data_IF_688158256188
#
_entry.id   IF_688158256188
#
_cell.length_a   1.000
_cell.length_b   1.000
_cell.length_c   1.000
_cell.angle_alpha   90.00
_cell.angle_beta   90.00
_cell.angle_gamma   90.00
#
_symmetry.space_group_name_H-M   'P 1'
#
loop_
_entity.id
_entity.type
_entity.pdbx_description
1 polymer ?
#
# COMPACT_ATOMS: atom_id res chain seq x y z
N UNK A 1 21.16 -31.30 25.66
CA UNK A 1 20.94 -30.57 24.66
C UNK A 1 20.63 -28.49 25.06
N UNK A 2 20.49 -28.51 26.67
CA UNK A 2 20.06 -26.65 26.65
C UNK A 2 21.24 -26.26 27.54
N UNK A 3 22.36 -27.17 27.42
CA UNK A 3 23.70 -26.68 28.71
C UNK A 3 24.64 -25.92 28.06
N UNK A 4 24.72 -25.75 26.20
CA UNK A 4 25.61 -24.96 25.89
C UNK A 4 25.28 -23.52 25.94
N UNK A 5 23.93 -23.50 26.26
CA UNK A 5 22.97 -21.61 26.32
C UNK A 5 23.48 -21.34 27.44
N UNK A 6 23.85 -21.81 29.06
CA UNK A 6 24.06 -21.44 30.01
C UNK A 6 25.19 -21.03 30.88
N UNK A 7 26.28 -21.31 30.31
CA UNK A 7 27.51 -21.26 31.36
C UNK A 7 29.01 -20.92 30.16
N UNK A 8 28.76 -20.86 29.24
CA UNK A 8 29.96 -20.26 28.35
C UNK A 8 30.07 -19.72 27.41
N UNK A 9 30.30 -17.87 27.11
CA UNK A 9 30.76 -17.17 26.32
C UNK A 9 29.72 -15.95 25.89
N UNK A 10 29.25 -15.31 26.73
CA UNK A 10 28.81 -14.05 25.67
C UNK A 10 29.22 -13.52 24.88
N UNK A 11 30.28 -13.55 24.31
CA UNK A 11 30.94 -13.20 23.14
C UNK A 11 30.66 -14.32 21.82
N UNK A 12 30.07 -15.52 22.05
CA UNK A 12 29.84 -16.40 20.70
C UNK A 12 28.98 -16.26 20.52
N UNK A 13 27.61 -15.84 21.17
CA UNK A 13 26.57 -15.45 21.66
C UNK A 13 26.49 -13.98 20.62
N UNK A 14 27.07 -12.73 20.99
CA UNK A 14 27.12 -11.71 20.22
C UNK A 14 27.65 -11.81 18.93
N UNK A 15 29.07 -12.66 18.62
CA UNK A 15 29.32 -12.93 17.20
C UNK A 15 28.10 -13.72 16.34
N UNK A 16 27.47 -14.60 16.89
CA UNK A 16 26.03 -14.95 15.95
C UNK A 16 24.97 -14.57 15.97
N UNK A 17 25.11 -13.27 16.72
CA UNK A 17 24.11 -12.36 16.72
C UNK A 17 24.60 -10.65 16.11
N UNK A 18 25.24 -10.06 15.76
CA UNK A 18 26.07 -9.46 14.99
C UNK A 18 26.24 -10.24 13.46
N UNK A 19 26.68 -11.04 13.19
CA UNK A 19 26.62 -11.86 11.44
C UNK A 19 24.59 -12.08 11.08
N UNK A 20 23.93 -11.89 12.18
CA UNK A 20 22.37 -12.20 11.33
C UNK A 20 22.23 -10.86 11.49
N UNK A 21 22.66 -10.23 12.60
CA UNK A 21 21.88 -8.52 12.58
C UNK A 21 22.18 -7.85 11.21
N UNK A 22 23.56 -8.09 10.79
CA UNK A 22 24.17 -7.17 10.01
C UNK A 22 23.76 -7.16 8.70
N UNK A 23 23.34 -8.44 7.96
CA UNK A 23 22.44 -8.34 6.67
C UNK A 23 20.69 -7.08 6.83
N UNK A 24 20.38 -7.54 8.20
CA UNK A 24 19.03 -6.72 8.33
C UNK A 24 19.64 -5.52 8.09
N UNK A 25 20.21 -4.91 8.45
CA UNK A 25 20.92 -3.40 8.50
C UNK A 25 21.05 -3.07 7.46
N UNK A 26 21.58 -3.97 6.53
CA UNK A 26 22.15 -3.02 4.56
C UNK A 26 20.83 -3.40 4.29
N UNK A 27 19.88 -4.24 4.53
CA UNK A 27 19.18 -4.62 3.44
C UNK A 27 17.71 -4.46 3.40
N UNK A 28 17.40 -3.99 5.21
CA UNK A 28 16.40 -3.78 5.59
C UNK A 28 15.42 -5.10 6.04
N UNK A 29 14.44 -5.08 6.37
CA UNK A 29 13.08 -5.65 6.62
C UNK A 29 12.65 -6.14 5.10
N UNK A 30 12.11 -5.00 4.60
CA UNK A 30 11.27 -4.92 3.81
C UNK A 30 11.55 -5.39 2.27
N UNK A 31 12.60 -5.81 2.30
CA UNK A 31 13.49 -6.54 1.06
C UNK A 31 13.06 -8.50 1.18
N UNK A 32 13.02 -8.75 2.86
CA UNK A 32 12.29 -10.48 3.08
C UNK A 32 11.08 -10.36 2.67
N UNK A 33 10.16 -9.43 2.82
CA UNK A 33 8.63 -9.26 2.77
C UNK A 33 7.82 -8.94 1.28
N UNK A 34 9.01 -7.93 0.29
CA UNK A 34 8.68 -8.02 -0.94
C UNK A 34 8.92 -9.02 -1.96
N UNK A 35 9.87 -9.95 -1.71
CA UNK A 35 9.67 -11.37 -2.11
C UNK A 35 9.25 -12.29 -2.10
N UNK A 36 8.64 -12.43 -0.93
CA UNK A 36 7.43 -13.58 -0.77
C UNK A 36 6.19 -13.23 -1.21
N UNK A 37 5.97 -14.13 -2.56
CA UNK A 37 5.14 -14.65 -3.71
C UNK A 37 4.02 -14.89 -2.97
N UNK A 38 3.59 -14.96 -1.39
CA UNK A 38 2.52 -14.77 -0.08
C UNK A 38 2.00 -13.62 -0.05
N UNK A 39 1.95 -12.68 -0.76
CA UNK A 39 0.79 -11.43 -0.41
C UNK A 39 -0.38 -12.61 -0.91
N UNK A 40 -1.25 -13.04 -0.52
CA UNK A 40 -2.42 -13.11 -0.53
C UNK A 40 -3.31 -12.73 -1.61
N UNK A 41 -2.92 -13.48 -3.06
CA UNK A 41 -3.43 -13.09 -3.78
C UNK A 41 -4.99 -13.02 -4.04
N UNK A 42 -6.03 -11.83 -4.13
CA UNK A 42 -7.52 -11.55 -4.11
C UNK A 42 -7.95 -12.24 -5.54
N UNK A 43 -7.44 -11.25 -6.11
CA UNK A 43 -7.93 -11.59 -7.68
C UNK A 43 -6.65 -11.51 -8.77
N UNK A 44 -6.88 -12.47 -9.96
CA UNK A 44 -5.73 -11.68 -11.05
C UNK A 44 -6.72 -11.51 -12.02
N UNK A 45 -5.99 -10.00 -12.40
CA UNK A 45 -6.11 -9.73 -13.42
C UNK A 45 -5.56 -9.67 -14.99
N UNK A 46 -4.40 -9.74 -14.70
CA UNK A 46 -3.69 -10.56 -15.95
C UNK A 46 -2.19 -10.76 -15.43
N UNK A 47 -1.43 -11.44 -16.16
CA UNK A 47 0.06 -12.32 -16.01
C UNK A 47 0.92 -11.31 -14.95
N UNK A 48 0.18 -10.08 -15.40
CA UNK A 48 1.21 -9.18 -14.50
C UNK A 48 0.48 -7.93 -13.76
N UNK A 49 -0.89 -8.11 -13.42
CA UNK A 49 -1.41 -6.96 -13.20
C UNK A 49 -2.38 -8.14 -12.14
N UNK A 50 -2.44 -8.15 -10.36
CA UNK A 50 -3.18 -8.74 -9.29
C UNK A 50 -3.08 -8.12 -8.59
N UNK A 51 -4.52 -8.39 -8.31
CA UNK A 51 -4.81 -7.61 -6.26
C UNK A 51 -4.01 -8.47 -5.23
N UNK A 52 -3.76 -7.53 -4.58
CA UNK A 52 -3.63 -9.00 -3.44
C UNK A 52 -4.52 -8.04 -2.13
N UNK A 53 -4.42 -9.15 -0.90
CA UNK A 53 -5.05 -8.54 -0.14
C UNK A 53 -4.52 -7.49 0.71
N UNK A 54 -2.81 -7.13 1.08
CA UNK A 54 -2.35 -5.80 1.14
C UNK A 54 -2.91 -4.94 0.44
N UNK A 55 -2.44 -4.99 -1.58
CA UNK A 55 -3.30 -3.86 -1.83
C UNK A 55 -4.82 -3.28 -1.95
N UNK A 56 -5.76 -4.63 -1.35
CA UNK A 56 -7.22 -4.35 -0.44
C UNK A 56 -6.77 -3.36 0.60
N UNK A 57 -6.20 -4.03 1.59
CA UNK A 57 -6.19 -3.37 2.53
C UNK A 57 -5.84 -1.72 2.78
N UNK A 58 -4.69 -1.35 2.14
CA UNK A 58 -4.26 0.27 1.59
C UNK A 58 -5.15 0.63 1.33
N UNK A 59 -5.68 0.40 0.18
CA UNK A 59 -6.71 1.06 -0.49
C UNK A 59 -8.48 1.51 0.58
N UNK A 60 -8.44 0.06 1.29
CA UNK A 60 -9.66 0.51 1.98
C UNK A 60 -9.17 1.22 3.55
N UNK A 61 -8.11 1.68 3.37
CA UNK A 61 -7.73 2.54 4.83
C UNK A 61 -7.88 4.04 3.64
N UNK A 62 -7.32 3.90 2.96
CA UNK A 62 -7.40 5.31 2.38
C UNK A 62 -9.21 5.58 1.88
N UNK A 63 -9.78 5.11 2.05
CA UNK A 63 -11.12 5.14 1.59
C UNK A 63 -11.98 5.38 2.29
N UNK A 64 -11.80 4.91 3.59
CA UNK A 64 -12.33 4.97 5.04
C UNK A 64 -11.72 6.51 5.55
N UNK A 65 -10.27 6.53 5.54
CA UNK A 65 -9.60 7.66 6.03
C UNK A 65 -10.22 9.32 4.85
N UNK A 66 -10.75 9.02 4.14
CA UNK A 66 -10.84 9.91 2.98
C UNK A 66 -12.60 10.17 3.38
N UNK A 67 -13.62 9.29 3.80
CA UNK A 67 -14.51 9.09 4.30
C UNK A 67 -15.18 9.98 5.74
N UNK A 68 -14.06 9.78 6.52
CA UNK A 68 -14.01 10.33 8.12
C UNK A 68 -13.36 11.67 8.14
N UNK A 69 -12.94 12.25 6.80
CA UNK A 69 -12.53 13.44 6.87
C UNK A 69 -13.76 14.46 6.18
N UNK A 70 -14.98 13.63 5.61
CA UNK A 70 -15.93 14.24 5.08
C UNK A 70 -17.71 14.42 6.23
N UNK A 71 -17.03 13.58 7.19
CA UNK A 71 -18.45 12.52 7.84
C UNK A 71 -17.54 13.30 9.30
N UNK A 72 -19.00 13.61 10.31
CA UNK A 72 -18.68 13.77 11.73
C UNK A 72 -18.81 11.84 12.28
N UNK A 73 -17.40 11.72 12.99
CA UNK A 73 -17.54 10.31 13.79
C UNK A 73 -18.22 10.35 15.04
N UNK A 74 -18.81 11.38 15.47
CA UNK A 74 -19.44 11.32 16.67
C UNK A 74 -20.61 9.95 16.71
N UNK A 75 -21.44 9.48 15.67
CA UNK A 75 -22.20 8.55 15.50
C UNK A 75 -21.51 7.06 15.15
N UNK A 76 -22.02 6.84 16.51
CA UNK A 76 -21.59 5.14 16.31
C UNK A 76 -22.28 3.83 15.21
N UNK A 77 -23.19 4.71 14.19
CA UNK A 77 -24.25 3.73 13.50
C UNK A 77 -22.61 4.16 11.85
N UNK A 78 -22.06 5.05 11.62
CA UNK A 78 -21.11 4.99 10.93
C UNK A 78 -19.79 3.85 10.99
N UNK A 79 -19.37 3.77 12.54
CA UNK A 79 -18.37 2.89 12.43
C UNK A 79 -18.61 1.60 12.11
N UNK A 80 -19.81 1.35 12.46
CA UNK A 80 -21.25 -0.16 12.14
C UNK A 80 -20.94 -0.27 11.04
N UNK A 81 -21.41 0.61 9.78
CA UNK A 81 -21.37 0.96 8.57
C UNK A 81 -20.25 1.16 7.77
N UNK A 82 -19.11 1.29 8.03
CA UNK A 82 -17.71 1.00 7.75
C UNK A 82 -17.41 -0.34 7.70
N UNK A 83 -17.13 -1.04 8.85
CA UNK A 83 -17.11 -2.20 8.90
C UNK A 83 -17.86 -3.60 8.58
N UNK A 84 -18.81 -2.81 7.63
CA UNK A 84 -20.00 -3.99 7.37
C UNK A 84 -19.45 -4.81 6.13
N UNK A 85 -19.74 -5.42 5.53
CA UNK A 85 -19.77 -6.81 4.80
C UNK A 85 -19.95 -6.28 3.41
N UNK A 86 -21.32 -5.35 3.30
CA UNK A 86 -21.47 -4.40 1.66
C UNK A 86 -20.35 -3.24 1.69
N UNK A 87 -20.03 -2.61 2.47
CA UNK A 87 -18.96 -1.93 2.45
C UNK A 87 -17.32 -2.01 1.70
N UNK A 88 -17.06 -2.95 2.61
CA UNK A 88 -16.11 -3.90 2.44
C UNK A 88 -16.10 -4.15 0.86
N UNK A 89 -17.32 -4.86 0.42
CA UNK A 89 -17.32 -5.34 -1.00
C UNK A 89 -17.48 -4.13 -1.75
N UNK A 90 -18.30 -3.05 -2.00
CA UNK A 90 -18.45 -1.91 -2.36
C UNK A 90 -16.70 -1.60 -2.70
N UNK A 91 -15.80 -1.05 -1.51
CA UNK A 91 -14.55 -1.01 -1.78
C UNK A 91 -13.56 -1.53 -2.44
N UNK A 92 -13.86 -3.20 -2.42
CA UNK A 92 -12.94 -3.86 -3.29
C UNK A 92 -13.84 -4.01 -4.93
N UNK A 93 -14.79 -3.50 -5.29
CA UNK A 93 -15.55 -3.93 -6.32
C UNK A 93 -14.99 -2.69 -7.40
N UNK A 94 -14.58 -1.39 -6.30
CA UNK A 94 -13.80 0.31 -6.81
C UNK A 94 -12.61 0.41 -7.46
N UNK A 95 -12.26 -0.89 -6.39
CA UNK A 95 -10.36 -1.40 -6.43
C UNK A 95 -10.30 -1.90 -7.70
N UNK A 96 -11.32 -2.82 -7.70
CA UNK A 96 -10.89 -4.07 -8.93
C UNK A 96 -11.47 -2.98 -10.39
N UNK A 97 -12.55 -2.55 -10.29
CA UNK A 97 -12.69 -1.13 -11.49
C UNK A 97 -11.75 -0.34 -12.18
N UNK A 98 -11.26 0.30 -11.00
CA UNK A 98 -9.90 1.19 -11.38
C UNK A 98 -8.92 0.75 -12.01
N UNK A 99 -8.53 -0.63 -11.08
CA UNK A 99 -7.48 -1.78 -12.15
C UNK A 99 -7.83 -2.03 -13.25
N UNK A 100 -8.86 -2.45 -13.80
CA UNK A 100 -9.55 -3.23 -14.89
C UNK A 100 -9.41 -1.72 -15.86
N UNK A 101 -9.48 -0.89 -15.63
CA UNK A 101 -10.30 0.92 -16.52
C UNK A 101 -8.46 0.87 -16.73
N UNK A 102 -7.54 0.72 -15.86
CA UNK A 102 -6.17 1.24 -16.14
C UNK A 102 -5.60 0.40 -16.86
N UNK A 103 -5.82 -1.02 -16.93
CA UNK A 103 -5.41 -2.15 -18.12
C UNK A 103 -5.96 -1.97 -19.07
N UNK A 104 -6.97 -2.04 -19.68
CA UNK A 104 -7.76 -1.35 -20.72
C UNK A 104 -7.25 -0.39 -21.29
N UNK A 105 -7.34 0.97 -20.63
CA UNK A 105 -6.58 2.23 -21.12
C UNK A 105 -5.25 2.16 -21.35
N UNK A 106 -4.28 1.32 -20.80
CA UNK A 106 -2.76 0.73 -20.91
C UNK A 106 -2.89 0.09 -22.34
N UNK A 107 -3.75 -0.88 -22.35
CA UNK A 107 -3.52 -1.59 -23.46
C UNK A 107 -4.24 -0.86 -24.62
N UNK A 108 -5.18 0.08 -24.70
CA UNK A 108 -5.74 1.07 -25.59
C UNK A 108 -4.97 2.15 -26.38
N UNK A 109 -3.66 1.74 -25.63
CA UNK A 109 -2.62 3.04 -25.70
C UNK A 109 -3.28 4.19 -25.36
N UNK A 110 -4.52 4.40 -24.59
CA UNK A 110 -4.52 5.97 -24.16
C UNK A 110 -3.90 6.50 -23.09
N UNK A 111 -2.52 7.08 -23.43
CA UNK A 111 -1.70 7.50 -23.39
C UNK A 111 -1.99 8.94 -23.27
N UNK A 112 -2.43 9.54 -21.99
CA UNK A 112 -2.78 11.35 -21.63
C UNK A 112 -0.95 11.54 -22.21
N UNK A 113 -0.92 12.81 -22.97
CA UNK A 113 0.02 13.42 -22.75
C UNK A 113 0.77 13.86 -21.78
N UNK A 114 1.89 14.31 -21.60
CA UNK A 114 2.94 15.30 -20.30
C UNK A 114 1.92 16.91 -20.77
N UNK A 115 2.18 16.92 -21.85
CA UNK A 115 1.63 18.45 -21.90
C UNK A 115 0.08 18.46 -21.72
N UNK A 116 -0.60 17.50 -21.72
CA UNK A 116 -2.05 17.38 -21.43
C UNK A 116 -2.25 17.77 -19.68
N UNK A 117 -1.75 16.37 -19.29
CA UNK A 117 -1.57 16.56 -17.79
C UNK A 117 -0.92 17.88 -17.09
N UNK A 118 -0.18 18.46 -17.55
CA UNK A 118 0.45 19.49 -17.05
C UNK A 118 -0.69 20.39 -17.22
N UNK A 119 -1.05 20.85 -18.73
CA UNK A 119 -2.19 21.83 -18.53
C UNK A 119 -3.47 21.49 -17.81
N UNK A 120 -4.26 20.58 -17.38
CA UNK A 120 -4.88 19.94 -15.75
C UNK A 120 -4.16 20.53 -15.14
N UNK A 121 -2.99 19.86 -14.38
CA UNK A 121 -3.09 20.36 -13.43
C UNK A 121 -2.73 22.05 -12.63
N UNK A 122 -2.44 22.66 -13.81
CA UNK A 122 -2.37 24.20 -13.92
C UNK A 122 -3.84 24.84 -13.81
N UNK A 123 -4.27 24.04 -13.87
CA UNK A 123 -6.18 24.27 -13.75
C UNK A 123 -7.02 23.64 -12.49
N UNK A 124 -6.46 23.24 -11.85
CA UNK A 124 -6.91 22.61 -10.64
C UNK A 124 -6.95 23.74 -9.76
N UNK A 125 -8.25 24.72 -9.31
CA UNK A 125 -8.24 25.42 -8.26
C UNK A 125 -7.43 24.75 -6.47
N UNK A 126 -6.00 25.08 -6.04
CA UNK A 126 -5.63 24.50 -5.27
C UNK A 126 -4.03 24.21 -5.31
N UNK A 127 -3.50 24.04 -6.48
CA UNK A 127 -1.90 23.63 -7.24
C UNK A 127 -1.45 25.22 -7.12
N UNK A 128 -2.16 26.23 -7.38
CA UNK A 128 -1.70 27.62 -7.39
C UNK A 128 -1.47 27.84 -5.89
N UNK A 129 -0.11 27.93 -5.38
CA UNK A 129 0.44 28.82 -4.55
C UNK A 129 0.68 30.20 -5.22
N UNK A 130 0.26 31.14 -4.08
CA UNK A 130 0.52 32.53 -4.81
C UNK A 130 2.27 33.03 -5.01
N UNK A 131 3.29 31.85 -5.21
CA UNK A 131 4.65 32.24 -5.54
C UNK A 131 5.47 30.86 -5.84
N UNK A 132 5.37 30.53 -7.53
CA UNK A 132 5.95 29.71 -8.10
C UNK A 132 5.60 28.13 -7.21
N UNK A 133 5.78 27.39 -8.65
CA UNK A 133 5.84 26.26 -7.97
C UNK A 133 6.61 25.89 -7.16
N UNK A 134 6.49 25.01 -5.81
CA UNK A 134 7.90 24.11 -4.93
C UNK A 134 8.58 23.23 -6.11
N UNK A 135 9.96 23.17 -5.76
CA UNK A 135 10.59 22.08 -7.14
C UNK A 135 11.21 21.16 -6.00
#
# INVERSE_FOLDING_TARGET
>A
MFEIVKNKKNNLVKIILFIIIVPFAFFGIDSYFRDSDSSFILFKIDNNNQVTFADFSNYYDNVVNDFKSRVNMNDSGISEFLESYEFKVSVLNQLLNDRILYQIASDSNFKTSALLVDEYLKNIPGFFSENNFDQ
#
